data_IF_107424432063
#
_entry.id   IF_107424432063
#
_cell.length_a   1.000
_cell.length_b   1.000
_cell.length_c   1.000
_cell.angle_alpha   90.00
_cell.angle_beta   90.00
_cell.angle_gamma   90.00
#
_symmetry.space_group_name_H-M   'P 1'
#
loop_
_entity.id
_entity.type
_entity.pdbx_description
1 polymer ?
#
# COMPACT_ATOMS: atom_id res chain seq x y z
N UNK A 1 -16.68 29.38 -40.40
CA UNK A 1 -16.13 30.52 -39.14
C UNK A 1 -15.49 29.45 -37.78
N UNK A 2 -14.59 30.10 -37.66
CA UNK A 2 -13.12 29.42 -37.62
C UNK A 2 -12.89 29.21 -35.72
N UNK A 3 -12.34 28.19 -36.15
CA UNK A 3 -11.09 27.66 -35.64
C UNK A 3 -10.98 28.28 -33.88
N UNK A 4 -10.54 27.48 -32.91
CA UNK A 4 -9.40 27.85 -31.87
C UNK A 4 -9.07 26.41 -31.36
N UNK A 5 -8.34 25.63 -31.54
CA UNK A 5 -7.69 24.65 -31.05
C UNK A 5 -6.75 25.06 -29.62
N UNK A 6 -6.96 25.10 -28.25
CA UNK A 6 -5.91 24.78 -28.01
C UNK A 6 -5.41 23.74 -27.04
N UNK A 7 -4.15 23.10 -27.50
CA UNK A 7 -3.53 22.18 -27.26
C UNK A 7 -2.56 23.13 -25.75
N UNK A 8 -3.24 21.89 -24.61
CA UNK A 8 -1.86 22.36 -23.41
C UNK A 8 -1.29 21.41 -23.27
N UNK A 9 -0.16 21.02 -23.43
CA UNK A 9 1.19 20.08 -22.85
C UNK A 9 1.61 20.69 -21.71
N UNK A 10 2.18 19.56 -20.76
CA UNK A 10 2.78 19.98 -19.42
C UNK A 10 2.56 19.25 -18.51
N UNK A 11 2.71 18.57 -17.57
CA UNK A 11 4.40 18.49 -17.23
C UNK A 11 4.15 17.14 -16.56
N UNK A 12 4.99 16.09 -16.94
CA UNK A 12 5.08 15.30 -16.48
C UNK A 12 5.97 15.15 -14.48
N UNK A 13 6.17 16.11 -14.42
CA UNK A 13 6.96 16.79 -13.59
C UNK A 13 6.66 16.55 -11.80
N UNK A 14 5.79 15.31 -11.40
CA UNK A 14 5.43 15.28 -10.30
C UNK A 14 5.71 13.95 -9.40
N UNK A 15 6.15 13.10 -10.45
CA UNK A 15 6.62 11.77 -10.02
C UNK A 15 7.71 10.99 -9.46
N UNK A 16 8.68 12.28 -9.86
CA UNK A 16 9.92 12.24 -9.12
C UNK A 16 10.56 12.14 -7.92
N UNK A 17 9.48 12.64 -7.06
CA UNK A 17 9.63 12.90 -5.40
C UNK A 17 9.36 11.68 -4.50
N UNK A 18 8.86 11.16 -5.20
CA UNK A 18 8.65 10.06 -4.00
C UNK A 18 9.93 8.57 -4.33
N UNK A 19 9.91 8.42 -5.73
CA UNK A 19 11.52 7.56 -6.01
C UNK A 19 12.40 7.72 -5.75
N UNK A 20 12.67 9.68 -5.45
CA UNK A 20 13.67 9.94 -5.23
C UNK A 20 14.20 9.78 -3.63
N UNK A 21 13.05 9.92 -2.78
CA UNK A 21 13.18 9.74 -1.02
C UNK A 21 13.64 8.22 -0.31
N UNK A 22 13.41 7.51 -1.35
CA UNK A 22 13.30 5.75 -0.90
C UNK A 22 14.59 5.53 -1.49
N UNK A 23 15.47 5.96 -2.17
CA UNK A 23 16.14 5.91 -2.81
C UNK A 23 17.57 6.22 -1.89
N UNK A 24 17.68 7.32 -1.60
CA UNK A 24 18.55 8.07 -0.38
C UNK A 24 18.70 7.49 0.85
N UNK A 25 17.70 6.69 1.20
CA UNK A 25 17.68 5.77 2.66
C UNK A 25 18.83 4.48 2.23
N UNK A 26 18.20 4.42 1.16
CA UNK A 26 19.51 2.75 0.72
C UNK A 26 20.75 2.98 0.44
N UNK A 27 21.27 4.42 0.17
CA UNK A 27 22.39 4.54 -0.39
C UNK A 27 23.46 4.33 1.13
N UNK A 28 22.89 5.06 2.41
CA UNK A 28 23.56 4.97 3.73
C UNK A 28 23.80 3.49 4.69
N UNK A 29 23.08 2.72 4.05
CA UNK A 29 24.09 1.63 4.36
C UNK A 29 24.62 0.62 3.81
N UNK A 30 25.17 0.92 2.90
CA UNK A 30 26.29 -0.05 2.02
C UNK A 30 27.78 0.51 2.20
N UNK A 31 27.99 1.05 2.50
CA UNK A 31 29.86 1.57 2.92
C UNK A 31 29.87 1.77 3.96
N UNK A 32 30.17 -0.05 4.77
CA UNK A 32 31.18 -0.63 5.92
C UNK A 32 31.33 -1.82 5.83
N UNK A 33 32.19 -2.08 4.76
CA UNK A 33 32.92 -3.58 5.30
C UNK A 33 34.22 -3.25 4.91
N UNK A 34 35.32 -3.21 5.28
CA UNK A 34 36.58 -3.90 4.48
C UNK A 34 37.24 -4.69 5.37
N UNK A 35 37.82 -5.53 4.76
CA UNK A 35 38.36 -6.89 4.95
C UNK A 35 40.02 -7.15 5.69
N UNK A 36 39.90 -8.61 6.20
CA UNK A 36 41.13 -8.95 6.40
C UNK A 36 41.11 -10.87 6.98
N UNK A 37 41.10 -11.64 6.45
CA UNK A 37 42.41 -12.51 5.82
C UNK A 37 42.97 -13.23 6.86
N UNK A 38 42.42 -14.93 6.58
CA UNK A 38 43.17 -16.11 7.02
C UNK A 38 43.46 -17.02 6.12
N UNK A 39 44.16 -17.73 6.08
CA UNK A 39 45.30 -18.27 5.27
C UNK A 39 45.04 -19.93 5.43
N UNK A 40 44.72 -20.92 4.19
CA UNK A 40 44.76 -22.44 3.87
C UNK A 40 46.16 -23.24 4.35
N UNK A 41 46.19 -24.34 4.37
CA UNK A 41 45.24 -25.75 4.21
C UNK A 41 46.05 -26.80 4.49
N UNK A 42 45.34 -27.85 4.57
CA UNK A 42 46.07 -29.56 3.76
C UNK A 42 45.05 -30.98 4.42
N UNK A 43 44.80 -32.02 3.98
CA UNK A 43 45.13 -33.54 4.06
C UNK A 43 43.77 -33.47 4.04
N UNK A 44 43.35 -34.92 3.29
CA UNK A 44 44.14 -35.78 2.64
C UNK A 44 42.98 -36.67 1.74
N UNK A 45 43.22 -37.25 1.00
CA UNK A 45 42.94 -38.75 -0.42
C UNK A 45 41.91 -39.34 0.31
N UNK A 46 40.93 -40.21 -0.68
CA UNK A 46 41.51 -41.65 -1.68
C UNK A 46 40.22 -41.66 -2.43
N UNK A 47 40.50 -41.79 -4.25
CA UNK A 47 40.06 -42.73 -5.00
C UNK A 47 38.81 -43.24 -4.85
N UNK A 48 37.85 -43.24 -6.23
CA UNK A 48 38.31 -44.01 -7.61
C UNK A 48 37.52 -43.55 -8.93
N UNK A 49 37.45 -43.49 -9.98
CA UNK A 49 38.25 -44.03 -11.39
C UNK A 49 36.40 -44.88 -11.32
N UNK A 50 36.37 -44.69 -12.80
CA UNK A 50 36.01 -44.22 -14.12
C UNK A 50 34.93 -43.45 -15.00
N UNK A 51 35.16 -42.76 -15.96
CA UNK A 51 35.50 -43.12 -17.44
C UNK A 51 35.71 -41.54 -18.63
N UNK A 52 36.25 -41.58 -19.04
CA UNK A 52 35.83 -41.30 -20.90
C UNK A 52 35.08 -40.53 -21.39
N UNK A 53 35.70 -39.63 -22.14
CA UNK A 53 35.64 -39.10 -23.56
C UNK A 53 34.05 -38.31 -23.52
N UNK A 54 34.25 -37.21 -23.89
CA UNK A 54 33.21 -35.96 -24.73
C UNK A 54 34.61 -34.99 -24.75
N UNK A 55 35.10 -34.68 -25.97
CA UNK A 55 36.45 -33.51 -25.80
C UNK A 55 35.15 -32.43 -26.20
N UNK A 56 34.94 -31.24 -26.30
CA UNK A 56 35.32 -30.42 -27.11
C UNK A 56 34.40 -30.15 -27.85
N UNK A 57 33.20 -29.73 -27.75
CA UNK A 57 32.16 -28.62 -28.36
C UNK A 57 31.15 -28.13 -27.25
N UNK A 58 31.21 -27.24 -26.23
CA UNK A 58 30.76 -26.52 -25.41
C UNK A 58 31.08 -24.99 -24.78
N UNK A 59 31.82 -23.99 -25.95
CA UNK A 59 32.41 -23.21 -25.44
C UNK A 59 32.13 -22.25 -26.59
N UNK A 60 30.76 -22.02 -27.28
CA UNK A 60 30.48 -20.85 -27.68
C UNK A 60 29.27 -20.96 -27.57
N UNK A 61 28.91 -20.55 -26.60
CA UNK A 61 27.24 -20.22 -26.34
C UNK A 61 27.22 -19.19 -25.26
N UNK A 62 27.97 -18.18 -25.01
CA UNK A 62 28.08 -17.27 -23.90
C UNK A 62 28.04 -15.90 -24.34
N UNK A 63 27.94 -15.29 -24.73
CA UNK A 63 26.90 -13.81 -24.57
C UNK A 63 26.09 -13.33 -25.16
N UNK A 64 24.88 -13.49 -25.49
CA UNK A 64 24.06 -12.45 -25.75
C UNK A 64 23.29 -12.19 -24.20
N UNK A 65 23.47 -11.55 -23.25
CA UNK A 65 23.06 -11.30 -22.26
C UNK A 65 22.12 -9.79 -22.73
N UNK A 66 20.59 -10.66 -22.59
CA UNK A 66 19.53 -9.72 -23.41
C UNK A 66 19.81 -8.27 -22.55
N UNK A 67 19.65 -7.14 -23.29
CA UNK A 67 19.76 -5.97 -22.47
C UNK A 67 18.40 -5.77 -22.12
N UNK A 68 18.28 -6.15 -20.59
CA UNK A 68 17.06 -5.77 -19.75
C UNK A 68 16.65 -4.20 -19.95
N UNK A 69 15.27 -4.21 -20.64
CA UNK A 69 14.82 -2.71 -20.35
C UNK A 69 15.04 -1.98 -19.37
N UNK A 70 15.01 -0.80 -19.58
CA UNK A 70 15.11 -0.05 -18.20
C UNK A 70 13.75 -0.02 -17.62
N UNK A 71 11.96 -0.29 -18.39
CA UNK A 71 11.10 -0.45 -17.70
C UNK A 71 11.34 -2.44 -16.70
N UNK A 72 11.76 -3.16 -17.67
CA UNK A 72 11.80 -4.23 -16.44
C UNK A 72 12.69 -3.71 -15.58
N UNK A 73 13.81 -3.57 -15.53
CA UNK A 73 14.46 -3.51 -14.35
C UNK A 73 13.64 -2.35 -13.49
N UNK A 74 12.75 -1.16 -13.72
CA UNK A 74 11.90 -0.19 -12.47
C UNK A 74 10.89 -1.60 -12.02
N UNK A 75 10.39 -2.42 -12.67
CA UNK A 75 9.63 -3.59 -12.12
C UNK A 75 10.45 -4.27 -11.28
N UNK A 76 11.74 -5.20 -11.39
CA UNK A 76 12.16 -5.97 -10.97
C UNK A 76 12.64 -5.32 -9.51
N UNK A 77 13.25 -3.51 -9.43
CA UNK A 77 13.54 -2.80 -8.60
C UNK A 77 12.18 -3.06 -7.63
N UNK A 78 11.25 -2.31 -7.89
CA UNK A 78 9.82 -2.61 -7.33
C UNK A 78 9.42 -3.65 -6.69
N UNK A 79 9.57 -4.72 -7.13
CA UNK A 79 9.18 -6.51 -7.01
C UNK A 79 10.14 -6.67 -5.82
N UNK A 80 11.45 -6.31 -5.95
CA UNK A 80 12.50 -6.59 -4.92
C UNK A 80 12.03 -5.80 -3.56
N UNK A 81 11.81 -3.98 -4.04
CA UNK A 81 11.44 -3.41 -2.56
C UNK A 81 10.15 -3.81 -1.87
N UNK A 82 9.61 -4.39 -2.40
CA UNK A 82 7.62 -4.96 -1.99
C UNK A 82 8.34 -6.37 -1.26
N UNK A 83 8.89 -7.02 -1.60
CA UNK A 83 9.42 -8.34 -0.74
C UNK A 83 10.12 -8.36 0.26
N UNK A 84 11.18 -6.99 -0.03
CA UNK A 84 11.98 -6.94 1.60
C UNK A 84 11.67 -6.03 2.40
N UNK A 85 10.67 -4.81 1.80
CA UNK A 85 9.88 -4.25 3.08
C UNK A 85 8.19 -3.68 2.62
N UNK A 86 8.05 -4.58 3.21
CA UNK A 86 6.08 -4.85 3.26
C UNK A 86 5.39 -4.09 4.00
N UNK A 87 5.83 -3.85 5.03
CA UNK A 87 5.74 -3.14 6.12
C UNK A 87 5.74 -1.57 5.78
N UNK A 88 6.98 -0.66 5.27
CA UNK A 88 7.36 0.75 4.72
C UNK A 88 6.11 0.76 3.50
N UNK A 89 6.15 -0.32 2.77
CA UNK A 89 4.76 0.30 1.89
C UNK A 89 3.86 0.35 2.21
N UNK A 90 3.41 -0.17 3.14
CA UNK A 90 1.93 -0.47 3.46
C UNK A 90 1.63 0.99 4.60
N UNK A 91 2.72 0.95 4.92
CA UNK A 91 2.70 2.91 6.09
C UNK A 91 2.70 3.92 4.76
N UNK A 92 3.40 3.55 3.70
CA UNK A 92 3.47 5.29 3.12
C UNK A 92 2.15 4.84 2.39
N UNK A 93 1.54 3.59 1.84
CA UNK A 93 0.29 3.81 1.22
C UNK A 93 -1.24 4.52 2.21
N UNK A 94 -0.72 4.32 3.58
CA UNK A 94 -1.80 4.70 4.40
C UNK A 94 -1.79 5.98 4.45
N UNK A 95 -0.50 6.45 4.53
CA UNK A 95 -0.34 7.66 4.88
C UNK A 95 -0.85 8.53 3.72
N UNK A 96 -0.17 8.42 2.61
CA UNK A 96 -1.43 9.15 1.09
C UNK A 96 -2.49 8.72 1.07
N UNK A 97 -3.18 7.82 1.47
CA UNK A 97 -4.64 7.70 1.67
C UNK A 97 -5.24 9.00 2.53
N UNK A 98 -4.66 8.96 3.54
CA UNK A 98 -4.86 9.90 5.15
C UNK A 98 -4.42 11.35 4.56
N UNK A 99 -3.50 11.30 3.87
CA UNK A 99 -3.04 12.92 3.51
C UNK A 99 -4.00 13.42 2.50
N UNK A 100 -4.69 12.41 2.00
CA UNK A 100 -5.57 13.16 0.72
C UNK A 100 -6.77 13.36 1.51
N UNK A 101 -7.35 11.88 2.41
CA UNK A 101 -8.52 12.22 3.36
C UNK A 101 -8.12 13.60 4.28
N UNK A 102 -7.57 13.65 4.35
CA UNK A 102 -7.57 15.43 5.47
C UNK A 102 -7.73 16.75 4.60
N UNK A 103 -7.63 16.19 3.17
CA UNK A 103 -7.68 17.83 2.41
C UNK A 103 -9.35 17.85 2.43
N UNK A 104 -9.93 16.74 2.52
CA UNK A 104 -11.87 16.94 2.85
C UNK A 104 -12.23 17.14 3.75
N UNK A 105 -11.36 17.21 5.04
CA UNK A 105 -12.04 17.95 6.44
C UNK A 105 -12.94 19.23 6.28
N UNK A 106 -13.85 19.15 6.92
CA UNK A 106 -15.04 20.15 7.09
C UNK A 106 -15.84 20.13 5.61
N UNK A 107 -15.34 19.27 4.76
CA UNK A 107 -16.79 19.16 3.64
C UNK A 107 -18.00 18.38 3.99
N UNK A 108 -19.25 18.81 3.48
CA UNK A 108 -20.28 18.37 4.38
C UNK A 108 -20.18 16.77 4.09
N UNK A 109 -21.79 16.08 4.77
CA UNK A 109 -21.56 14.52 4.42
C UNK A 109 -22.68 14.77 2.84
N UNK A 110 -22.24 13.76 2.39
CA UNK A 110 -22.26 13.50 0.71
C UNK A 110 -22.30 14.78 -0.26
N UNK A 111 -21.15 14.85 -0.22
CA UNK A 111 -20.94 16.30 -0.94
C UNK A 111 -20.58 15.51 -2.05
N UNK A 112 -20.01 16.19 -3.15
CA UNK A 112 -19.74 15.62 -4.74
C UNK A 112 -18.21 15.55 -5.37
N UNK A 113 -17.40 14.50 -5.11
CA UNK A 113 -16.13 14.80 -4.92
C UNK A 113 -16.02 15.04 -6.87
N UNK A 114 -14.33 15.19 -7.36
CA UNK A 114 -14.09 16.17 -8.61
C UNK A 114 -14.72 15.10 -9.17
N UNK A 115 -14.78 13.93 -9.02
CA UNK A 115 -15.25 12.57 -9.87
C UNK A 115 -16.96 12.48 -9.99
N UNK A 116 -17.38 13.47 -9.17
CA UNK A 116 -19.06 13.57 -9.16
C UNK A 116 -19.32 12.73 -8.22
N UNK A 117 -18.31 11.57 -7.52
CA UNK A 117 -19.30 10.71 -6.54
C UNK A 117 -19.74 11.19 -5.13
N UNK A 118 -20.72 10.71 -4.43
CA UNK A 118 -21.00 10.92 -3.41
C UNK A 118 -20.53 10.19 -1.82
N UNK A 119 -19.93 11.02 -1.55
CA UNK A 119 -18.99 11.25 -0.33
C UNK A 119 -20.04 11.01 1.17
N UNK A 120 -20.34 9.59 1.12
CA UNK A 120 -20.83 9.00 2.40
C UNK A 120 -20.03 8.19 3.29
N UNK A 121 -20.00 7.80 4.30
CA UNK A 121 -19.33 6.85 5.36
C UNK A 121 -18.28 6.30 4.70
N UNK A 122 -19.19 4.78 3.42
CA UNK A 122 -18.09 4.13 3.10
C UNK A 122 -17.82 4.62 1.91
N UNK A 123 -18.52 5.47 0.98
CA UNK A 123 -17.78 5.62 -0.16
C UNK A 123 -16.38 6.58 0.12
N UNK A 124 -16.38 7.84 1.10
CA UNK A 124 -15.24 8.31 1.11
C UNK A 124 -14.23 7.04 1.67
N UNK A 125 -13.80 6.21 2.40
CA UNK A 125 -13.35 4.73 2.70
C UNK A 125 -13.30 4.64 1.44
N UNK A 126 -13.71 4.11 0.48
CA UNK A 126 -13.78 3.28 -1.05
C UNK A 126 -12.71 4.63 -1.67
N UNK A 127 -13.49 6.30 -1.66
CA UNK A 127 -12.52 6.97 -2.36
C UNK A 127 -11.50 6.58 -1.77
N UNK A 128 -10.50 6.52 -0.66
CA UNK A 128 -9.26 6.38 -0.51
C UNK A 128 -8.65 5.60 -0.79
N UNK A 129 -9.16 3.94 -0.55
CA UNK A 129 -8.46 3.79 -1.16
C UNK A 129 -8.46 2.77 -2.93
N UNK A 130 -9.09 4.03 -3.74
CA UNK A 130 -8.95 4.14 -5.39
C UNK A 130 -8.41 4.79 -5.30
N UNK A 131 -7.52 5.69 -4.58
CA UNK A 131 -6.03 6.35 -5.20
C UNK A 131 -5.26 5.32 -4.75
N UNK A 132 -5.17 4.35 -4.19
CA UNK A 132 -4.06 3.59 -4.27
C UNK A 132 -4.24 2.53 -5.92
N UNK A 133 -5.60 2.50 -5.97
CA UNK A 133 -5.53 1.39 -6.93
C UNK A 133 -6.44 0.10 -6.48
N UNK A 134 -6.63 0.44 -5.21
CA UNK A 134 -7.92 -0.78 -4.49
C UNK A 134 -9.04 -0.35 -4.46
N UNK A 135 -9.60 -1.44 -4.48
CA UNK A 135 -10.88 -1.64 -5.17
C UNK A 135 -11.42 -2.53 -4.17
N UNK A 136 -12.09 -1.40 -2.90
CA UNK A 136 -13.14 -2.42 -1.88
C UNK A 136 -14.35 -1.99 -2.07
N UNK A 137 -15.44 -3.06 -1.37
CA UNK A 137 -17.10 -3.19 -1.76
C UNK A 137 -17.34 -1.52 -1.18
N UNK A 138 -18.72 -1.24 -1.99
CA UNK A 138 -19.33 0.12 -1.66
C UNK A 138 -20.06 0.43 -0.66
N UNK A 139 -20.76 -0.62 0.23
CA UNK A 139 -21.65 -0.47 1.55
C UNK A 139 -20.58 -0.93 2.74
N UNK A 140 -20.83 0.03 4.10
CA UNK A 140 -20.14 -0.20 5.45
C UNK A 140 -19.91 -1.91 5.74
N UNK A 141 -21.51 -2.10 5.31
CA UNK A 141 -21.35 -3.85 5.90
C UNK A 141 -20.67 -4.81 4.92
N UNK A 142 -21.07 -4.68 3.72
CA UNK A 142 -19.80 -5.24 2.79
C UNK A 142 -18.65 -4.63 3.32
N UNK A 143 -18.01 -3.81 3.40
CA UNK A 143 -16.66 -3.69 3.60
C UNK A 143 -16.45 -4.09 4.93
N UNK A 144 -16.99 -4.23 6.12
CA UNK A 144 -16.72 -5.42 7.43
C UNK A 144 -16.81 -6.80 7.10
N UNK A 145 -17.20 -7.05 6.00
CA UNK A 145 -16.95 -8.32 5.47
C UNK A 145 -15.97 -9.08 4.61
N UNK A 146 -15.60 -7.73 4.51
CA UNK A 146 -14.13 -7.72 3.29
C UNK A 146 -13.29 -7.58 4.16
N UNK A 147 -12.97 -7.02 5.39
CA UNK A 147 -12.04 -7.01 6.14
C UNK A 147 -11.72 -8.23 7.00
N UNK A 148 -10.15 -8.94 6.96
CA UNK A 148 -9.90 -9.36 8.43
C UNK A 148 -10.51 -8.50 9.75
N UNK A 149 -11.25 -9.25 10.39
CA UNK A 149 -11.48 -9.03 11.54
C UNK A 149 -10.22 -9.39 12.85
N UNK A 150 -10.27 -7.69 13.55
CA UNK A 150 -9.05 -8.08 14.30
C UNK A 150 -9.29 -7.31 15.58
N UNK A 151 -8.67 -7.84 16.93
CA UNK A 151 -9.28 -7.14 18.27
C UNK A 151 -8.89 -5.56 17.99
N UNK A 152 -9.41 -4.84 19.23
CA UNK A 152 -9.33 -3.35 19.56
C UNK A 152 -8.12 -2.92 19.44
N UNK A 153 -7.55 -3.86 20.17
CA UNK A 153 -5.91 -3.86 21.01
C UNK A 153 -4.76 -4.04 19.75
N UNK A 154 -4.98 -4.28 18.78
CA UNK A 154 -4.59 -4.44 17.83
C UNK A 154 -4.80 -3.46 16.51
N UNK A 155 -5.50 -2.79 16.67
CA UNK A 155 -5.77 -1.82 15.58
C UNK A 155 -4.35 -0.88 15.27
N UNK A 156 -4.77 -0.48 13.85
CA UNK A 156 -3.32 0.18 13.88
C UNK A 156 -3.87 1.15 12.57
N UNK A 157 -2.89 1.88 12.39
CA UNK A 157 -2.86 3.51 11.32
C UNK A 157 -3.51 2.61 9.90
N UNK A 158 -4.29 3.09 9.70
CA UNK A 158 -5.38 2.66 8.20
C UNK A 158 -6.09 1.26 8.09
N UNK A 159 -6.39 0.83 9.31
CA UNK A 159 -7.37 0.05 9.84
C UNK A 159 -9.04 0.80 9.93
N UNK A 160 -9.47 -0.22 9.35
CA UNK A 160 -11.41 0.68 9.31
C UNK A 160 -11.94 -0.09 10.75
N UNK A 161 -12.56 0.88 11.24
CA UNK A 161 -13.61 0.65 12.47
C UNK A 161 -15.11 0.69 12.16
N UNK A 162 -15.78 -0.35 12.30
CA UNK A 162 -17.57 -0.24 11.61
C UNK A 162 -18.37 0.03 12.75
N UNK A 163 -19.40 0.39 13.02
CA UNK A 163 -20.05 0.95 14.07
C UNK A 163 -21.79 0.71 13.50
N UNK A 164 -22.71 0.34 14.59
CA UNK A 164 -23.76 0.63 14.48
C UNK A 164 -24.26 2.22 13.36
N UNK A 165 -25.59 2.08 12.94
CA UNK A 165 -25.94 2.81 11.45
C UNK A 165 -26.93 3.64 13.09
N UNK A 166 -28.12 4.32 12.68
CA UNK A 166 -29.02 4.98 13.18
C UNK A 166 -29.86 4.59 14.04
N UNK A 167 -30.22 3.14 14.30
CA UNK A 167 -30.40 2.76 15.26
C UNK A 167 -29.31 1.92 16.08
N UNK A 168 -29.30 2.18 17.68
CA UNK A 168 -28.92 1.56 18.82
C UNK A 168 -29.12 -0.08 18.72
N UNK A 169 -30.41 -0.16 18.47
CA UNK A 169 -30.86 -1.43 18.88
C UNK A 169 -30.65 -2.46 17.19
N UNK A 170 -30.28 -2.13 16.76
CA UNK A 170 -29.73 -3.02 15.34
C UNK A 170 -28.10 -3.47 15.59
N UNK A 171 -28.44 -4.98 15.20
CA UNK A 171 -26.55 -5.35 15.48
C UNK A 171 -25.74 -4.98 13.80
N UNK A 172 -26.80 -4.06 13.29
CA UNK A 172 -25.83 -3.88 11.64
C UNK A 172 -24.83 -3.02 10.94
N UNK A 173 -23.98 -3.08 10.56
CA UNK A 173 -23.26 -1.95 10.61
C UNK A 173 -23.78 -1.22 9.16
N UNK A 174 -23.55 0.14 9.84
CA UNK A 174 -24.38 1.22 9.24
C UNK A 174 -23.66 2.28 9.12
N UNK A 175 -22.14 2.38 9.95
CA UNK A 175 -21.01 3.21 9.85
C UNK A 175 -19.45 2.73 9.51
N UNK A 176 -18.93 3.65 9.19
CA UNK A 176 -17.30 2.98 9.11
C UNK A 176 -16.50 4.43 9.05
N UNK A 177 -15.15 4.03 9.82
CA UNK A 177 -14.34 5.27 9.53
C UNK A 177 -13.13 4.36 9.38
N UNK A 178 -11.87 5.07 8.62
CA UNK A 178 -10.57 4.69 8.59
C UNK A 178 -9.74 5.25 10.14
N UNK A 179 -8.83 4.41 10.87
CA UNK A 179 -8.05 4.47 11.96
C UNK A 179 -6.62 5.99 11.13
N UNK A 180 -6.40 6.99 12.01
CA UNK A 180 -5.17 7.81 11.63
C UNK A 180 -4.42 7.68 12.58
N UNK A 181 -4.67 7.44 13.91
CA UNK A 181 -4.06 7.47 15.07
C UNK A 181 -3.98 7.03 16.01
N UNK A 182 -3.03 5.90 16.97
CA UNK A 182 -3.24 5.43 17.95
C UNK A 182 -2.20 5.43 18.80
N UNK A 183 -3.11 5.82 20.17
CA UNK A 183 -2.03 6.53 21.20
C UNK A 183 -2.33 5.73 22.88
N UNK A 184 -2.09 4.76 23.08
CA UNK A 184 -2.54 3.95 23.94
C UNK A 184 -4.28 3.76 23.94
N UNK A 185 -4.69 4.52 24.81
CA UNK A 185 -6.88 3.92 24.48
C UNK A 185 -7.12 4.92 23.21
N UNK A 186 -6.59 5.97 23.43
CA UNK A 186 -7.09 6.86 22.48
C UNK A 186 -6.82 6.04 21.03
N UNK A 187 -7.84 6.18 19.96
CA UNK A 187 -7.69 5.95 18.85
C UNK A 187 -8.57 6.74 17.87
N UNK A 188 -7.72 7.15 17.17
CA UNK A 188 -8.48 8.35 16.50
C UNK A 188 -9.19 8.28 14.85
N UNK A 189 -10.02 8.01 14.84
CA UNK A 189 -10.59 7.85 13.14
C UNK A 189 -11.23 9.09 11.92
N UNK A 190 -10.59 8.86 11.13
CA UNK A 190 -11.30 10.11 9.75
C UNK A 190 -12.59 9.73 8.83
N UNK A 191 -13.68 10.00 8.92
CA UNK A 191 -14.93 9.58 8.44
C UNK A 191 -15.92 10.52 7.91
N UNK A 192 -16.58 10.26 6.93
CA UNK A 192 -17.66 10.84 6.60
C UNK A 192 -18.67 10.48 7.32
N UNK A 193 -19.36 11.49 8.60
CA UNK A 193 -20.29 12.11 9.33
C UNK A 193 -21.40 12.53 9.23
N UNK A 194 -22.96 13.06 9.71
CA UNK A 194 -23.66 13.50 9.57
C UNK A 194 -23.07 15.26 10.04
N UNK A 195 -21.96 15.09 10.60
CA UNK A 195 -21.37 17.00 10.65
C UNK A 195 -20.11 17.27 9.52
N UNK A 196 -20.62 16.16 8.52
CA UNK A 196 -19.03 16.39 7.41
C UNK A 196 -18.19 15.39 7.54
N UNK A 197 -16.76 15.30 7.15
CA UNK A 197 -15.87 14.75 7.23
C UNK A 197 -14.70 15.28 8.02
N UNK A 198 -15.00 14.30 9.50
CA UNK A 198 -14.47 14.38 10.47
C UNK A 198 -13.27 13.74 10.83
N UNK A 199 -12.76 14.27 11.82
CA UNK A 199 -11.28 13.36 12.79
C UNK A 199 -12.49 13.04 14.65
N UNK A 200 -12.83 12.39 15.08
CA UNK A 200 -13.41 12.23 15.76
C UNK A 200 -12.33 10.94 16.61
N UNK A 201 -12.42 10.76 18.11
CA UNK A 201 -11.95 9.32 18.83
C UNK A 201 -12.84 8.46 19.26
N UNK A 202 -12.64 7.03 19.07
CA UNK A 202 -13.05 6.49 19.31
C UNK A 202 -14.24 6.06 20.79
N UNK A 203 -13.26 7.07 22.01
CA UNK A 203 -13.66 6.70 23.36
C UNK A 203 -14.81 7.54 23.32
N UNK A 204 -15.27 8.78 22.52
CA UNK A 204 -16.33 9.94 22.55
C UNK A 204 -17.70 8.88 22.84
N UNK A 205 -18.32 8.58 23.75
CA UNK A 205 -19.69 8.45 23.87
C UNK A 205 -20.67 7.69 22.87
N UNK A 206 -20.72 8.47 22.04
CA UNK A 206 -21.05 8.38 20.48
C UNK A 206 -21.24 6.86 20.19
N UNK A 207 -19.67 6.79 19.88
CA UNK A 207 -18.50 5.66 19.28
C UNK A 207 -18.91 4.62 19.85
N UNK A 208 -18.24 4.71 20.85
CA UNK A 208 -17.65 3.82 22.25
C UNK A 208 -19.40 2.82 22.58
N UNK A 209 -20.64 3.01 22.45
CA UNK A 209 -21.66 2.45 22.72
C UNK A 209 -22.33 2.08 20.90
N UNK A 210 -21.72 2.40 19.59
CA UNK A 210 -21.74 1.81 18.50
C UNK A 210 -20.72 0.46 17.94
N UNK A 211 -19.58 0.89 18.48
CA UNK A 211 -18.38 0.02 18.42
C UNK A 211 -19.73 -1.63 17.98
N UNK A 212 -18.89 -1.92 16.59
CA UNK A 212 -19.52 -3.25 16.32
C UNK A 212 -17.90 -4.30 16.07
N UNK A 213 -16.75 -3.48 15.45
CA UNK A 213 -15.85 -4.52 15.34
C UNK A 213 -14.68 -3.70 14.05
N UNK A 214 -13.38 -4.10 14.64
CA UNK A 214 -12.54 -3.41 13.91
C UNK A 214 -11.68 -4.41 12.71
N UNK A 215 -11.47 -4.05 11.42
CA UNK A 215 -11.12 -4.75 10.23
C UNK A 215 -10.05 -4.32 9.85
N UNK A 216 -9.39 -5.43 9.22
CA UNK A 216 -8.02 -4.96 8.12
C UNK A 216 -8.13 -5.38 6.70
N UNK A 217 -7.73 -4.50 6.10
CA UNK A 217 -7.78 -4.75 4.50
C UNK A 217 -6.58 -5.79 4.13
N UNK A 218 -7.12 -6.78 3.71
CA UNK A 218 -5.74 -7.98 3.51
C UNK A 218 -4.63 -7.07 1.90
N UNK A 219 -5.71 -6.24 1.08
CA UNK A 219 -5.06 -6.45 -0.51
C UNK A 219 -3.88 -5.41 0.10
N UNK A 220 -3.81 -4.62 1.16
CA UNK A 220 -2.89 -3.40 1.18
C UNK A 220 -1.57 -3.91 1.45
N UNK A 221 -1.55 -5.48 1.42
CA UNK A 221 -0.05 -5.64 1.82
C UNK A 221 -0.05 -6.40 0.38
N UNK A 222 -0.81 -7.13 -0.37
CA UNK A 222 -0.60 -7.90 -1.50
C UNK A 222 -0.20 -6.55 -2.64
N UNK A 223 -0.89 -5.48 -2.45
CA UNK A 223 -1.28 -4.63 -4.19
C UNK A 223 -0.01 -4.12 -4.48
N UNK A 224 0.96 -3.78 -3.96
CA UNK A 224 2.07 -3.44 -4.68
C UNK A 224 2.44 -4.36 -5.92
N UNK A 225 2.98 -5.27 -6.00
CA UNK A 225 3.20 -6.38 -6.78
C UNK A 225 2.21 -6.35 -7.74
N UNK A 226 0.97 -6.04 -7.43
CA UNK A 226 -0.37 -6.69 -8.43
C UNK A 226 -0.73 -4.93 -9.31
N UNK A 227 -0.56 -4.11 -8.58
CA UNK A 227 -0.97 -2.42 -9.34
C UNK A 227 -0.21 -2.65 -10.29
N UNK A 228 1.19 -2.81 -10.50
CA UNK A 228 1.80 -2.51 -11.67
C UNK A 228 1.79 -3.61 -12.57
N UNK A 229 1.97 -4.71 -12.35
CA UNK A 229 1.37 -5.78 -13.26
C UNK A 229 0.14 -5.44 -14.40
N UNK A 230 -0.54 -4.58 -13.62
CA UNK A 230 -1.80 -4.50 -14.74
C UNK A 230 -1.12 -3.50 -15.73
N UNK A 231 -0.74 -2.23 -15.38
CA UNK A 231 -0.19 -1.09 -16.22
C UNK A 231 0.57 -1.63 -17.10
N UNK A 232 1.38 -2.70 -17.26
CA UNK A 232 2.44 -2.57 -18.38
C UNK A 232 2.39 -3.69 -19.50
N UNK A 233 0.56 -3.62 -19.98
CA UNK A 233 0.27 -4.28 -20.80
C UNK A 233 -0.03 -3.37 -22.23
#
# INVERSE_FOLDING_TARGET
MDIYTTRWGGSVLRRSVLSLMILLFACAGLLATEPAESSAPAEAAETVESAESAEAEEATELTEAEEIGKDDIDVLIETIICQKYPTLIKETLVDHMLDNGRQYLGRPYKFRNPRGEIMDCSNFVRYLYSMEGLTIPRTASQQAAFTTKIPLSEVQKGDLLFFKGRSLASSRVGHVGMVIEVNGDQVKMIHSSNRGIVIDDISMNYYKRRFIQAGRVAELQDSYASIRLIHSY
#
